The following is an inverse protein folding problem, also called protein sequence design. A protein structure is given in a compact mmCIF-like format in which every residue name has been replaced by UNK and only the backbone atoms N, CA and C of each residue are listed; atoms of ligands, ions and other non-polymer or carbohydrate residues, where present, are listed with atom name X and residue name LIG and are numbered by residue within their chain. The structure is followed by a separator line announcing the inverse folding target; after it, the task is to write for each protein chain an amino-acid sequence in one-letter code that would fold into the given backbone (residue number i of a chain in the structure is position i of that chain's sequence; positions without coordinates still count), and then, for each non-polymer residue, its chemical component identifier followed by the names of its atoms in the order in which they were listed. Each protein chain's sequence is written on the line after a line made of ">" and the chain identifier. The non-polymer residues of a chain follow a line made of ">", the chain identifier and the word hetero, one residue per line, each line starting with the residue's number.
data_IF_601806903116
#
_entry.id   IF_601806903116
#
_cell.length_a   1.000
_cell.length_b   1.000
_cell.length_c   1.000
_cell.angle_alpha   90.00
_cell.angle_beta   90.00
_cell.angle_gamma   90.00
#
_symmetry.space_group_name_H-M   'P 1'
#
loop_
_entity.id
_entity.type
_entity.pdbx_description
1 polymer ?
#
# COMPACT_ATOMS: atom_id res chain seq x y z
N UNK A 1 -0.20 29.39 14.93
CA UNK A 1 0.53 29.71 15.22
C UNK A 1 0.90 29.34 13.95
N UNK A 2 1.70 29.77 12.79
CA UNK A 2 3.03 28.95 11.99
C UNK A 2 3.82 27.75 12.64
N UNK A 3 3.73 26.99 11.61
CA UNK A 3 4.95 25.63 12.15
C UNK A 3 6.20 26.44 12.20
N UNK A 4 7.77 26.18 13.21
CA UNK A 4 8.56 27.05 13.01
C UNK A 4 9.51 26.35 10.95
N UNK A 5 8.95 25.09 11.15
CA UNK A 5 9.47 24.59 9.93
C UNK A 5 9.42 25.38 8.39
N UNK A 6 8.05 25.59 8.45
CA UNK A 6 6.75 26.38 7.31
C UNK A 6 7.70 28.38 7.62
N UNK A 7 8.35 28.74 8.69
CA UNK A 7 8.66 29.84 8.37
C UNK A 7 10.18 29.79 8.20
N UNK A 8 11.10 29.00 8.54
CA UNK A 8 12.48 28.89 8.08
C UNK A 8 12.49 28.39 6.50
N UNK A 9 11.60 27.17 6.09
CA UNK A 9 11.44 27.13 4.48
C UNK A 9 11.15 28.89 3.58
N UNK A 10 10.22 29.01 3.97
CA UNK A 10 9.97 30.83 3.27
C UNK A 10 10.92 31.46 3.75
N UNK A 11 11.96 31.54 4.52
CA UNK A 11 13.41 32.42 5.00
C UNK A 11 14.16 32.26 3.93
N UNK A 12 14.59 30.84 3.67
CA UNK A 12 15.73 30.20 2.68
C UNK A 12 15.16 30.23 0.93
N UNK A 13 13.91 30.52 0.67
CA UNK A 13 13.58 30.32 -0.26
C UNK A 13 13.67 31.83 -0.52
N UNK A 14 13.14 32.76 -0.24
CA UNK A 14 13.44 34.38 0.01
C UNK A 14 15.02 34.86 -0.53
N UNK A 15 16.04 33.81 0.05
CA UNK A 15 17.39 34.35 -0.65
C UNK A 15 17.64 33.78 -1.94
N UNK A 16 17.17 33.05 -2.87
CA UNK A 16 17.64 31.64 -3.71
C UNK A 16 17.19 33.16 -4.82
N UNK A 17 18.15 33.10 -5.62
CA UNK A 17 17.58 33.79 -6.90
C UNK A 17 16.49 33.24 -8.09
N UNK A 18 15.64 34.05 -8.29
CA UNK A 18 14.65 33.11 -8.88
C UNK A 18 14.05 32.56 -10.01
N UNK A 19 15.49 31.79 -10.59
CA UNK A 19 15.18 30.82 -11.34
C UNK A 19 15.66 29.31 -10.39
N UNK A 20 16.48 29.50 -9.32
CA UNK A 20 16.21 28.66 -8.29
C UNK A 20 15.41 28.14 -7.02
N UNK A 21 14.39 29.61 -7.15
CA UNK A 21 12.52 29.23 -6.63
C UNK A 21 11.74 28.79 -7.53
N UNK A 22 12.03 28.99 -9.23
CA UNK A 22 11.00 28.12 -10.00
C UNK A 22 11.06 26.68 -10.13
N UNK A 23 12.88 26.58 -9.57
CA UNK A 23 13.26 24.62 -9.87
C UNK A 23 12.29 24.06 -8.47
N UNK A 24 12.74 24.77 -7.43
CA UNK A 24 12.26 24.37 -5.92
C UNK A 24 11.02 24.41 -6.35
N UNK A 25 10.04 25.19 -6.93
CA UNK A 25 8.29 25.08 -7.37
C UNK A 25 7.94 23.78 -8.17
N UNK A 26 8.83 23.54 -8.91
CA UNK A 26 9.02 22.15 -9.78
C UNK A 26 8.90 21.28 -9.54
N UNK A 27 10.17 21.33 -8.29
CA UNK A 27 10.40 19.67 -7.87
C UNK A 27 9.49 19.76 -6.48
N UNK A 28 8.55 20.41 -5.75
CA UNK A 28 8.11 20.11 -4.89
C UNK A 28 6.38 19.99 -5.61
N UNK A 29 5.95 20.46 -6.63
CA UNK A 29 5.12 19.89 -7.60
C UNK A 29 4.81 18.17 -7.87
N UNK A 30 6.19 18.25 -8.51
CA UNK A 30 6.43 16.90 -8.87
C UNK A 30 6.64 15.66 -7.73
N UNK A 31 7.19 16.02 -6.54
CA UNK A 31 6.57 14.91 -5.17
C UNK A 31 5.30 14.95 -4.89
N UNK A 32 4.70 16.51 -5.11
CA UNK A 32 3.30 16.02 -4.59
C UNK A 32 2.57 15.13 -5.83
N UNK A 33 2.55 15.29 -6.70
CA UNK A 33 1.94 14.17 -8.02
C UNK A 33 2.50 13.28 -7.97
N UNK A 34 3.54 12.64 -7.65
CA UNK A 34 3.99 11.60 -7.01
C UNK A 34 3.65 10.86 -6.31
N UNK A 35 3.39 11.52 -4.71
CA UNK A 35 3.30 10.70 -4.01
C UNK A 35 1.37 10.47 -3.78
N UNK A 36 0.77 11.29 -4.89
CA UNK A 36 -0.78 11.21 -5.17
C UNK A 36 -0.99 10.06 -6.24
N UNK A 37 -0.12 9.68 -6.19
CA UNK A 37 -0.14 8.52 -7.24
C UNK A 37 -0.17 7.34 -6.66
N UNK A 38 0.17 7.02 -4.65
CA UNK A 38 -0.12 6.23 -3.97
C UNK A 38 -1.12 6.30 -3.39
N UNK A 39 -2.01 6.44 -3.89
CA UNK A 39 -3.46 6.00 -3.08
C UNK A 39 -4.08 4.90 -3.28
N UNK A 40 -3.19 3.73 -3.52
CA UNK A 40 -3.73 2.81 -3.42
C UNK A 40 -4.86 2.47 -2.50
N UNK A 41 -6.17 1.83 -2.33
CA UNK A 41 -6.65 1.84 -1.66
C UNK A 41 -6.47 0.59 -0.67
N UNK A 42 -6.40 0.08 0.52
CA UNK A 42 -6.28 -0.80 1.28
C UNK A 42 -6.44 -2.25 0.30
N UNK A 43 -7.10 -2.17 -0.70
CA UNK A 43 -6.81 -3.63 -1.18
C UNK A 43 -6.05 -3.41 -2.60
N UNK A 44 -5.65 -2.33 -2.88
CA UNK A 44 -4.44 -2.29 -3.82
C UNK A 44 -3.20 -2.22 -3.29
N UNK A 45 -2.97 -2.36 -1.68
CA UNK A 45 -1.52 -2.69 -1.30
C UNK A 45 -1.92 -4.09 -0.86
N UNK A 46 -3.20 -4.89 -0.55
CA UNK A 46 -3.09 -6.35 -0.38
C UNK A 46 -2.78 -7.16 -1.64
N UNK A 47 -3.65 -6.73 -2.46
CA UNK A 47 -3.04 -7.14 -4.09
C UNK A 47 -1.96 -7.43 -4.41
N UNK A 48 -0.89 -6.01 -3.97
CA UNK A 48 0.32 -5.64 -4.12
C UNK A 48 0.88 -6.74 -3.53
N UNK A 49 0.47 -6.89 -2.15
CA UNK A 49 1.37 -8.15 -1.49
C UNK A 49 0.93 -9.63 -1.24
N UNK A 50 -0.46 -9.60 -2.26
CA UNK A 50 -0.57 -11.22 -2.55
C UNK A 50 -0.47 -11.64 -3.71
N UNK A 51 0.89 -11.84 -4.66
CA UNK A 51 1.14 -12.01 -5.64
C UNK A 51 1.63 -13.47 -5.38
N UNK A 52 0.93 -14.20 -6.12
CA UNK A 52 1.66 -15.82 -6.56
C UNK A 52 1.23 -17.04 -5.92
N UNK A 53 0.32 -17.08 -4.98
CA UNK A 53 0.01 -18.77 -4.75
C UNK A 53 -0.99 -18.87 -4.95
N UNK A 54 -1.56 -19.79 -6.15
CA UNK A 54 -2.24 -20.16 -6.89
C UNK A 54 -2.60 -21.22 -5.53
N UNK A 55 -4.12 -20.78 -4.99
CA UNK A 55 -4.67 -21.94 -4.32
C UNK A 55 -4.23 -23.42 -4.58
N UNK A 56 -3.99 -24.28 -3.96
CA UNK A 56 -3.65 -25.54 -4.08
C UNK A 56 -5.60 -26.02 -3.88
N UNK A 57 -5.67 -26.78 -4.67
CA UNK A 57 -7.13 -27.16 -5.31
C UNK A 57 -7.65 -27.61 -4.29
N UNK A 58 -7.03 -28.06 -2.75
CA UNK A 58 -7.73 -28.51 -1.60
C UNK A 58 -7.57 -26.83 -0.58
N UNK A 59 -7.56 -25.96 -0.29
CA UNK A 59 -7.96 -25.08 0.52
C UNK A 59 -9.58 -25.14 0.51
N UNK A 60 -10.12 -25.62 -0.44
CA UNK A 60 -11.73 -25.86 -0.07
C UNK A 60 -12.41 -27.22 0.18
N UNK A 61 -11.27 -28.07 -0.37
CA UNK A 61 -11.72 -29.56 0.74
C UNK A 61 -11.64 -29.97 1.66
N UNK A 62 -11.42 -29.40 2.77
CA UNK A 62 -11.83 -29.47 4.05
C UNK A 62 -12.55 -28.81 4.73
N UNK A 63 -13.15 -27.61 3.88
CA UNK A 63 -14.25 -26.62 5.22
C UNK A 63 -15.29 -27.40 5.55
N UNK A 64 -15.67 -28.44 5.00
CA UNK A 64 -16.82 -29.60 5.64
C UNK A 64 -16.06 -30.21 7.15
N UNK A 65 -15.12 -29.97 7.31
CA UNK A 65 -14.21 -30.63 8.29
C UNK A 65 -14.44 -29.32 9.63
N UNK A 66 -14.27 -28.26 9.01
CA UNK A 66 -14.17 -27.26 10.26
C UNK A 66 -15.50 -26.85 10.81
N UNK A 67 -16.57 -26.87 9.78
CA UNK A 67 -18.09 -26.84 10.49
C UNK A 67 -18.73 -28.10 10.67
N UNK A 68 -18.69 -29.23 10.57
CA UNK A 68 -19.60 -30.68 11.10
C UNK A 68 -18.22 -31.36 11.81
N UNK A 69 -17.17 -31.13 12.24
CA UNK A 69 -16.13 -31.99 12.63
C UNK A 69 -16.71 -34.02 12.44
N UNK A 70 -16.75 -34.45 11.23
CA UNK A 70 -16.56 -35.60 10.41
C UNK A 70 -15.62 -35.87 9.98
N UNK A 71 -14.64 -36.99 10.02
CA UNK A 71 -14.00 -37.40 8.82
C UNK A 71 -14.28 -38.38 7.83
N UNK A 72 -13.91 -37.64 6.80
CA UNK A 72 -14.55 -38.31 5.62
C UNK A 72 -14.31 -39.61 4.92
N UNK A 73 -13.53 -40.23 5.78
CA UNK A 73 -12.98 -41.93 5.42
C UNK A 73 -13.66 -42.70 6.65
N UNK A 74 -15.06 -43.24 6.17
CA UNK A 74 -15.12 -44.15 7.05
C UNK A 74 -14.65 -45.52 5.89
N UNK A 75 -13.21 -46.00 6.76
CA UNK A 75 -12.84 -47.19 6.26
C UNK A 75 -13.75 -48.12 6.21
N UNK A 76 -14.06 -49.10 4.96
CA UNK A 76 -14.51 -49.83 4.36
C UNK A 76 -13.60 -50.79 4.56
N UNK A 77 -13.49 -51.45 5.66
CA UNK A 77 -13.05 -52.89 6.16
C UNK A 77 -13.63 -53.78 5.77
N UNK A 78 -13.52 -55.05 4.78
CA UNK A 78 -14.15 -56.11 4.11
C UNK A 78 -14.63 -57.08 5.44
#
# INVERSE_FOLDING_TARGET
>A
MSSPIITKVIEEMNKLPDDLQQQVLQFVTTLRQQHSQTSGNAWDVLESLTGTVEAPADWSAEHDHYLYGTPKHQKADS
#
